data_IF_010344738234
#
_entry.id   IF_010344738234
#
_cell.length_a   1.000
_cell.length_b   1.000
_cell.length_c   1.000
_cell.angle_alpha   90.00
_cell.angle_beta   90.00
_cell.angle_gamma   90.00
#
_symmetry.space_group_name_H-M   'P 1'
#
loop_
_entity.id
_entity.type
_entity.pdbx_description
1 polymer ?
#
# COMPACT_ATOMS: atom_id res chain seq x y z
N UNK A 1 -11.31 0.18 4.75
CA UNK A 1 -12.48 0.02 5.18
C UNK A 1 -13.17 1.19 4.97
N UNK A 2 -14.52 1.47 5.94
CA UNK A 2 -14.94 2.63 5.37
C UNK A 2 -15.88 2.64 7.11
N UNK A 3 -15.65 3.92 7.56
CA UNK A 3 -16.11 4.03 9.05
C UNK A 3 -16.92 5.20 9.31
N UNK A 4 -18.02 5.45 10.09
CA UNK A 4 -18.94 5.90 10.19
C UNK A 4 -18.68 6.94 11.30
N UNK A 5 -18.66 8.57 11.52
CA UNK A 5 -18.62 9.14 12.80
C UNK A 5 -19.93 9.72 12.89
N UNK A 6 -20.68 9.17 13.86
CA UNK A 6 -22.08 9.52 14.09
C UNK A 6 -21.77 11.15 14.77
N UNK A 7 -23.48 11.93 14.27
CA UNK A 7 -23.25 13.18 15.19
C UNK A 7 -23.42 12.76 16.32
N UNK A 8 -22.94 14.59 17.56
CA UNK A 8 -22.68 14.37 18.70
C UNK A 8 -21.82 13.13 19.39
N UNK A 9 -20.77 12.94 19.00
CA UNK A 9 -20.09 12.12 19.33
C UNK A 9 -18.76 12.87 19.86
N UNK A 10 -18.12 12.17 20.86
CA UNK A 10 -16.90 13.33 21.38
C UNK A 10 -16.06 12.82 19.55
N UNK A 11 -15.85 12.09 18.83
CA UNK A 11 -14.94 11.66 17.62
C UNK A 11 -15.85 12.97 16.63
N UNK A 12 -16.99 13.05 16.42
CA UNK A 12 -17.55 14.27 15.37
C UNK A 12 -17.52 15.61 16.24
N UNK A 13 -17.02 15.73 17.08
CA UNK A 13 -16.39 17.39 17.70
C UNK A 13 -15.20 17.44 17.23
N UNK A 14 -14.80 16.37 17.31
CA UNK A 14 -13.37 16.49 16.67
C UNK A 14 -12.69 16.43 15.49
N UNK A 15 -13.46 16.39 14.90
CA UNK A 15 -13.11 15.78 13.16
C UNK A 15 -14.86 16.04 12.22
N UNK A 16 -15.30 16.48 13.04
CA UNK A 16 -16.24 16.42 11.78
C UNK A 16 -17.17 14.96 12.06
N UNK A 17 -18.58 15.39 11.82
CA UNK A 17 -19.62 13.94 11.42
C UNK A 17 -19.07 13.50 10.06
N UNK A 18 -19.74 12.35 9.57
CA UNK A 18 -19.43 11.51 8.45
C UNK A 18 -18.51 9.98 8.15
N UNK A 19 -18.92 10.12 6.63
CA UNK A 19 -18.00 8.70 6.53
C UNK A 19 -16.41 9.29 6.31
N UNK A 20 -15.49 8.49 6.79
CA UNK A 20 -13.98 8.25 6.68
C UNK A 20 -13.69 6.91 5.98
N UNK A 21 -12.65 7.03 5.06
CA UNK A 21 -11.91 6.03 4.81
C UNK A 21 -11.08 5.32 5.76
N UNK A 22 -11.34 4.31 6.15
CA UNK A 22 -9.73 3.47 7.27
C UNK A 22 -8.89 2.99 6.23
N UNK A 23 -7.81 3.57 6.16
CA UNK A 23 -6.76 3.33 5.55
C UNK A 23 -5.59 2.78 6.39
N UNK A 24 -5.38 1.20 6.32
CA UNK A 24 -4.09 0.41 6.91
C UNK A 24 -2.76 0.65 6.02
N UNK A 25 -2.05 1.36 6.37
CA UNK A 25 -0.86 1.62 5.62
C UNK A 25 -0.06 0.34 5.78
N UNK A 26 -0.04 -0.43 6.61
CA UNK A 26 0.85 -1.89 6.64
C UNK A 26 -0.11 -2.61 7.32
N UNK A 27 -0.13 -3.93 6.30
CA UNK A 27 -1.01 -5.27 6.93
C UNK A 27 -0.94 -5.91 8.59
N UNK A 28 0.56 -5.39 8.73
CA UNK A 28 1.13 -5.89 9.79
C UNK A 28 1.19 -4.78 10.45
N UNK A 29 0.18 -3.42 10.87
CA UNK A 29 0.13 -2.91 11.81
C UNK A 29 -1.09 -2.84 12.28
N UNK A 30 -1.62 -2.80 13.20
CA UNK A 30 -2.66 -1.87 14.35
C UNK A 30 -2.96 -0.72 13.89
N UNK A 31 -2.15 -0.11 13.05
CA UNK A 31 -2.38 1.67 12.85
C UNK A 31 -3.53 1.68 11.81
N UNK A 32 -4.37 2.35 11.81
CA UNK A 32 -5.25 2.96 11.22
C UNK A 32 -5.43 4.15 10.91
N UNK A 33 -5.09 4.76 9.60
CA UNK A 33 -5.51 6.30 9.15
C UNK A 33 -6.85 7.19 8.93
N UNK A 34 -7.79 7.73 9.17
CA UNK A 34 -8.63 8.00 9.00
C UNK A 34 -8.79 9.12 7.87
N UNK A 35 -9.21 9.25 7.13
CA UNK A 35 -9.40 10.24 5.94
C UNK A 35 -10.69 10.61 5.55
N UNK A 36 -11.07 11.82 4.92
CA UNK A 36 -11.98 12.25 4.52
C UNK A 36 -12.07 12.49 2.94
N UNK A 37 -12.88 12.52 2.38
CA UNK A 37 -12.76 12.39 1.07
C UNK A 37 -12.14 13.51 0.75
N UNK A 38 -11.96 14.40 0.71
CA UNK A 38 -11.49 15.72 0.48
C UNK A 38 -10.02 15.72 0.26
N UNK A 39 -9.40 14.91 1.53
CA UNK A 39 -8.06 14.81 1.79
C UNK A 39 -7.62 13.41 0.84
N UNK A 40 -8.60 13.13 -0.11
CA UNK A 40 -7.90 12.20 -1.01
C UNK A 40 -8.28 12.52 -2.11
N UNK A 41 -7.05 12.73 -2.68
CA UNK A 41 -6.58 12.83 -4.39
C UNK A 41 -6.61 12.17 -5.29
N UNK A 42 -7.20 11.90 -5.89
CA UNK A 42 -7.40 10.49 -7.21
C UNK A 42 -5.98 11.13 -7.90
N UNK A 43 -5.14 10.09 -8.26
CA UNK A 43 -4.35 10.18 -9.32
C UNK A 43 -5.13 10.29 -10.76
N UNK A 44 -4.12 11.13 -11.18
CA UNK A 44 -4.74 11.07 -12.77
C UNK A 44 -4.37 9.88 -13.35
N UNK A 45 -5.02 9.85 -14.85
CA UNK A 45 -4.57 8.16 -15.54
C UNK A 45 -2.91 8.12 -15.76
N UNK A 46 -2.07 9.26 -15.75
CA UNK A 46 -0.59 9.34 -15.98
C UNK A 46 -0.30 9.36 -15.08
N UNK A 47 -0.24 9.54 -13.86
CA UNK A 47 0.43 9.62 -12.71
C UNK A 47 0.20 8.11 -11.84
N UNK A 48 -1.09 7.24 -12.05
CA UNK A 48 -1.58 6.11 -12.19
C UNK A 48 -0.53 5.31 -12.88
N UNK A 49 -0.59 5.56 -14.43
CA UNK A 49 0.32 4.59 -15.37
C UNK A 49 1.49 4.76 -15.01
N UNK A 50 2.24 5.77 -14.09
CA UNK A 50 3.89 5.83 -13.67
C UNK A 50 3.93 5.11 -12.49
N UNK A 51 3.00 5.13 -11.55
CA UNK A 51 3.33 4.17 -10.11
C UNK A 51 3.07 2.71 -10.57
N UNK A 52 2.17 2.41 -11.16
CA UNK A 52 1.29 0.65 -11.85
C UNK A 52 3.19 0.38 -12.65
N UNK A 53 4.04 1.55 -13.52
CA UNK A 53 5.24 0.81 -13.87
C UNK A 53 5.90 0.49 -13.19
N UNK A 54 6.45 1.27 -12.39
CA UNK A 54 7.52 1.85 -11.38
C UNK A 54 7.22 0.93 -10.63
N UNK A 55 6.29 0.47 -9.94
CA UNK A 55 6.20 -0.82 -9.14
C UNK A 55 5.85 -2.31 -9.88
N UNK A 56 5.76 -2.16 -11.26
CA UNK A 56 6.27 -3.47 -11.80
C UNK A 56 8.00 -3.65 -12.11
N UNK A 57 8.28 -2.71 -12.35
CA UNK A 57 9.98 -2.87 -12.71
C UNK A 57 10.54 -3.22 -11.19
N UNK A 58 10.17 -2.88 -10.05
CA UNK A 58 10.56 -2.61 -9.04
C UNK A 58 10.37 -3.95 -8.49
N UNK A 59 9.23 -5.02 -8.88
CA UNK A 59 9.19 -5.84 -8.38
C UNK A 59 9.98 -7.10 -9.55
N UNK A 60 9.57 -7.05 -10.54
CA UNK A 60 10.68 -7.53 -11.68
C UNK A 60 12.32 -7.46 -11.65
N UNK A 61 12.99 -6.57 -10.93
CA UNK A 61 14.31 -6.41 -10.19
C UNK A 61 14.27 -7.34 -9.37
N UNK A 62 13.41 -7.47 -8.00
CA UNK A 62 13.70 -8.53 -7.38
C UNK A 62 13.32 -10.05 -7.39
N UNK A 63 12.60 -10.02 -8.20
CA UNK A 63 12.70 -11.30 -9.42
C UNK A 63 13.45 -12.05 -9.54
N UNK A 64 14.58 -11.05 -10.14
CA UNK A 64 16.25 -11.21 -11.26
C UNK A 64 17.32 -11.58 -10.43
N UNK A 65 16.88 -10.85 -8.92
CA UNK A 65 17.94 -10.99 -7.87
C UNK A 65 17.53 -12.20 -7.08
N UNK A 66 16.53 -12.44 -7.11
CA UNK A 66 16.22 -13.98 -6.03
C UNK A 66 16.53 -15.03 -7.49
N UNK A 67 16.21 -15.26 -8.35
CA UNK A 67 16.60 -16.05 -9.37
C UNK A 67 18.36 -16.17 -9.71
N UNK A 68 19.04 -15.39 -9.51
CA UNK A 68 20.50 -15.26 -9.53
C UNK A 68 20.94 -15.41 -8.33
N UNK A 69 20.51 -15.75 -6.88
CA UNK A 69 20.96 -16.52 -5.70
C UNK A 69 20.68 -17.51 -6.02
N UNK A 70 19.68 -18.17 -6.70
CA UNK A 70 18.92 -19.90 -6.84
C UNK A 70 19.79 -20.14 -7.98
N UNK A 71 20.43 -20.03 -9.03
CA UNK A 71 21.37 -20.25 -10.24
C UNK A 71 22.65 -20.01 -9.12
N UNK A 72 23.22 -19.48 -8.22
CA UNK A 72 24.17 -19.61 -7.10
C UNK A 72 24.13 -21.03 -6.67
N UNK A 73 23.24 -20.77 -5.73
CA UNK A 73 22.92 -21.86 -4.88
C UNK A 73 23.03 -23.45 -5.52
N UNK A 74 22.35 -23.27 -6.83
CA UNK A 74 22.07 -24.67 -7.94
C UNK A 74 23.11 -24.97 -8.62
N UNK A 75 23.93 -24.08 -9.02
CA UNK A 75 25.34 -24.19 -10.04
C UNK A 75 26.31 -24.34 -9.26
N UNK A 76 26.32 -24.14 -7.72
CA UNK A 76 27.37 -25.02 -6.60
C UNK A 76 27.21 -26.03 -6.26
N UNK A 77 26.17 -26.54 -6.37
CA UNK A 77 25.71 -28.83 -6.02
C UNK A 77 26.29 -29.13 -7.27
N UNK A 78 26.25 -28.55 -8.63
CA UNK A 78 27.23 -29.57 -9.65
C UNK A 78 28.44 -29.75 -10.27
N UNK A 79 29.04 -29.21 -8.87
CA UNK A 79 30.81 -29.62 -9.18
C UNK A 79 30.60 -30.40 -7.62
N UNK A 80 30.59 -31.54 -8.35
CA UNK A 80 31.30 -32.97 -7.35
C UNK A 80 31.06 -34.53 -7.82
#
# INVERSE_FOLDING_TARGET
>A
GLYYYPSGTELAEQFDDGWRYALMPNKNSDEISYLKEDQIKPLTPEELFSEITAEIDFYQQQITILQQQLAVLTGGFTNA
#
